data_IF_432302897789
#
_entry.id   IF_432302897789
#
_cell.length_a   1.000
_cell.length_b   1.000
_cell.length_c   1.000
_cell.angle_alpha   90.00
_cell.angle_beta   90.00
_cell.angle_gamma   90.00
#
_symmetry.space_group_name_H-M   'P 1'
#
loop_
_entity.id
_entity.type
_entity.pdbx_description
1 polymer ?
#
# COMPACT_ATOMS: atom_id res chain seq x y z
N UNK A 1 -44.76 -0.26 -61.78
CA UNK A 1 -44.86 -1.28 -62.91
C UNK A 1 -44.30 -1.14 -64.35
N UNK A 2 -43.52 -1.82 -64.45
CA UNK A 2 -43.19 -3.17 -64.87
C UNK A 2 -41.24 -3.02 -64.70
N UNK A 3 -40.81 -4.10 -64.09
CA UNK A 3 -40.35 -5.51 -64.39
C UNK A 3 -39.75 -6.04 -65.20
N UNK A 4 -38.73 -6.23 -65.04
CA UNK A 4 -38.35 -7.57 -65.81
C UNK A 4 -37.03 -6.95 -67.36
N UNK A 5 -35.98 -7.49 -67.64
CA UNK A 5 -35.19 -9.16 -67.06
C UNK A 5 -34.05 -9.53 -68.13
N UNK A 6 -32.94 -9.15 -67.83
CA UNK A 6 -32.20 -10.85 -68.29
C UNK A 6 -32.08 -10.69 -69.68
N UNK A 7 -30.54 -10.50 -70.24
CA UNK A 7 -29.91 -11.60 -71.20
C UNK A 7 -27.97 -10.87 -71.25
N UNK A 8 -27.05 -12.04 -70.63
CA UNK A 8 -26.74 -13.20 -70.89
C UNK A 8 -25.11 -12.36 -71.00
N UNK A 9 -24.33 -13.36 -70.63
CA UNK A 9 -22.61 -13.47 -70.28
C UNK A 9 -21.66 -12.61 -71.29
N UNK A 10 -20.30 -12.65 -70.77
CA UNK A 10 -19.35 -13.04 -71.45
C UNK A 10 -18.11 -13.02 -70.15
N UNK A 11 -17.57 -13.91 -69.89
CA UNK A 11 -16.32 -13.89 -69.06
C UNK A 11 -15.29 -13.07 -69.50
N UNK A 12 -14.57 -12.42 -68.97
CA UNK A 12 -12.92 -11.98 -68.94
C UNK A 12 -12.47 -12.17 -67.67
N UNK A 13 -11.50 -13.27 -67.46
CA UNK A 13 -10.53 -13.61 -66.41
C UNK A 13 -9.93 -12.49 -65.97
N UNK A 14 -9.68 -12.10 -64.64
CA UNK A 14 -8.60 -10.97 -64.65
C UNK A 14 -7.90 -11.93 -63.42
N UNK A 15 -6.57 -11.85 -63.50
CA UNK A 15 -5.56 -12.98 -62.38
C UNK A 15 -5.05 -11.91 -61.94
N UNK A 16 -5.33 -12.08 -60.15
CA UNK A 16 -5.19 -11.46 -59.49
C UNK A 16 -3.89 -12.06 -59.03
N UNK A 17 -2.71 -11.04 -58.99
CA UNK A 17 -1.71 -10.71 -58.52
C UNK A 17 -1.39 -10.46 -57.05
N UNK A 18 -1.79 -11.09 -56.07
CA UNK A 18 -1.82 -10.87 -54.80
C UNK A 18 -0.56 -10.51 -54.06
N UNK A 19 0.02 -9.23 -54.68
CA UNK A 19 1.18 -9.12 -53.88
C UNK A 19 1.10 -8.94 -52.57
N UNK A 20 2.20 -10.06 -51.78
CA UNK A 20 2.24 -10.04 -50.15
C UNK A 20 3.24 -9.03 -49.69
N UNK A 21 2.60 -7.73 -48.80
CA UNK A 21 3.54 -6.84 -48.60
C UNK A 21 3.60 -7.39 -47.01
N UNK A 22 4.45 -8.22 -46.61
CA UNK A 22 5.36 -7.68 -44.87
C UNK A 22 5.73 -6.57 -44.71
N UNK A 23 4.36 -6.01 -44.07
CA UNK A 23 4.44 -4.68 -43.29
C UNK A 23 5.13 -5.36 -41.64
N UNK A 24 6.43 -5.58 -41.49
CA UNK A 24 6.94 -6.09 -39.94
C UNK A 24 6.47 -4.96 -39.42
N UNK A 25 5.55 -5.23 -38.49
CA UNK A 25 5.01 -4.05 -37.51
C UNK A 25 5.89 -3.94 -36.25
N UNK A 26 7.48 -3.50 -35.85
CA UNK A 26 8.24 -3.27 -35.03
C UNK A 26 7.48 -2.90 -33.68
N UNK A 27 6.73 -3.04 -32.92
CA UNK A 27 6.79 -2.88 -31.85
C UNK A 27 7.67 -2.49 -30.81
N UNK A 28 7.42 -0.89 -30.86
CA UNK A 28 8.90 -0.46 -30.38
C UNK A 28 8.76 -0.72 -28.34
N UNK A 29 9.15 -2.28 -28.17
CA UNK A 29 9.01 -2.23 -26.84
C UNK A 29 9.89 -0.65 -26.08
N UNK A 30 9.18 0.03 -25.17
CA UNK A 30 9.43 1.03 -24.70
C UNK A 30 10.08 0.17 -23.69
N UNK A 31 11.51 0.54 -23.34
CA UNK A 31 11.98 -0.22 -22.18
C UNK A 31 11.70 0.48 -21.09
N UNK A 32 10.49 0.37 -19.89
CA UNK A 32 10.02 0.97 -18.97
C UNK A 32 11.23 1.17 -17.76
N UNK A 33 11.60 2.38 -17.79
CA UNK A 33 12.74 2.67 -16.82
C UNK A 33 12.84 1.96 -15.40
N UNK A 34 13.41 0.72 -15.35
CA UNK A 34 13.71 0.45 -14.29
C UNK A 34 13.86 1.21 -12.47
N UNK A 35 13.04 1.15 -11.55
CA UNK A 35 13.27 1.25 -10.41
C UNK A 35 14.64 0.84 -9.48
N UNK A 36 15.81 1.31 -10.43
CA UNK A 36 16.92 0.18 -9.79
C UNK A 36 16.75 1.09 -8.03
N UNK A 37 17.06 0.35 -7.12
CA UNK A 37 16.69 0.93 -5.69
C UNK A 37 18.37 1.91 -5.66
N UNK A 38 17.81 2.73 -4.91
CA UNK A 38 18.90 3.87 -4.50
C UNK A 38 19.69 2.82 -3.37
N UNK A 39 21.07 2.43 -3.72
CA UNK A 39 21.99 1.76 -2.40
C UNK A 39 21.27 2.86 -1.04
N UNK A 40 20.15 2.91 -0.61
CA UNK A 40 20.15 3.52 0.87
C UNK A 40 19.62 2.28 1.56
N UNK A 41 20.08 1.31 3.06
CA UNK A 41 20.04 0.82 3.51
C UNK A 41 18.57 0.60 4.34
N UNK A 42 17.88 1.12 3.66
CA UNK A 42 16.16 1.02 3.75
C UNK A 42 15.64 0.52 3.30
N UNK A 43 14.65 0.01 3.91
CA UNK A 43 13.63 -1.43 3.13
C UNK A 43 12.68 0.06 1.90
N UNK A 44 13.30 0.83 1.63
CA UNK A 44 11.98 1.73 0.58
C UNK A 44 12.50 2.76 -0.33
N UNK A 45 12.37 3.06 -0.82
CA UNK A 45 12.82 4.49 -2.17
C UNK A 45 11.31 5.51 -2.34
N UNK A 46 12.05 7.00 -2.43
CA UNK A 46 11.20 7.84 -2.82
C UNK A 46 10.60 7.94 -4.09
N UNK A 47 9.61 8.04 -4.26
CA UNK A 47 8.99 8.36 -6.15
C UNK A 47 9.42 9.48 -6.28
N UNK A 48 9.82 9.41 -7.54
CA UNK A 48 10.27 10.71 -8.14
C UNK A 48 9.08 11.02 -9.29
N UNK A 49 8.44 9.95 -10.07
CA UNK A 49 7.90 9.88 -10.85
C UNK A 49 6.25 9.93 -10.86
N UNK A 50 5.33 11.12 -10.83
CA UNK A 50 4.08 10.99 -10.42
C UNK A 50 3.25 10.27 -10.80
N UNK A 51 3.63 9.36 -11.97
CA UNK A 51 2.75 8.54 -12.55
C UNK A 51 2.77 7.04 -11.64
N UNK A 52 3.54 7.25 -10.97
CA UNK A 52 4.08 6.25 -10.12
C UNK A 52 3.34 6.08 -8.46
N UNK A 53 2.60 7.20 -8.24
CA UNK A 53 2.09 7.79 -6.88
C UNK A 53 0.37 6.92 -7.30
N UNK A 54 0.37 6.01 -6.12
CA UNK A 54 -1.23 5.89 -6.14
C UNK A 54 -2.33 6.80 -6.30
N UNK A 55 -3.41 6.67 -5.96
CA UNK A 55 -4.55 7.40 -5.88
C UNK A 55 -4.67 7.00 -4.09
N UNK A 56 -5.46 7.57 -3.59
CA UNK A 56 -5.09 7.38 -1.80
C UNK A 56 -6.70 7.47 -1.54
N UNK A 57 -7.11 6.07 -1.24
CA UNK A 57 -8.37 5.92 -0.27
C UNK A 57 -8.33 5.34 0.89
N UNK A 58 -9.14 5.13 1.85
CA UNK A 58 -9.18 4.65 2.96
C UNK A 58 -10.55 3.70 3.17
N UNK A 59 -10.57 2.25 2.94
CA UNK A 59 -11.60 1.46 3.22
C UNK A 59 -11.72 0.87 3.99
N UNK A 60 -11.14 1.65 5.94
CA UNK A 60 -11.25 0.61 6.86
C UNK A 60 -12.05 2.25 7.57
N UNK A 61 -11.98 2.10 9.05
CA UNK A 61 -12.37 2.66 9.53
C UNK A 61 -11.94 4.38 10.18
N UNK A 62 -12.48 5.09 9.90
CA UNK A 62 -11.73 6.64 10.44
C UNK A 62 -11.35 7.21 11.56
N UNK A 63 -12.37 6.14 12.71
CA UNK A 63 -12.06 6.81 14.16
C UNK A 63 -10.52 5.84 14.52
N UNK A 64 -10.62 4.49 14.27
CA UNK A 64 -9.58 3.85 13.96
C UNK A 64 -8.12 4.57 13.61
N UNK A 65 -8.28 5.05 12.36
CA UNK A 65 -6.63 5.55 11.97
C UNK A 65 -6.86 6.42 13.05
N UNK A 66 -7.09 7.59 13.40
CA UNK A 66 -7.09 8.57 13.93
C UNK A 66 -6.44 8.12 15.50
N UNK A 67 -6.95 7.13 15.99
CA UNK A 67 -6.86 6.83 17.03
C UNK A 67 -5.13 6.33 16.90
N UNK A 68 -4.80 5.52 15.94
CA UNK A 68 -3.45 5.09 15.79
C UNK A 68 -2.47 6.11 15.55
N UNK A 69 -2.96 7.26 14.93
CA UNK A 69 -2.00 8.78 14.27
C UNK A 69 -1.72 9.19 15.61
N UNK A 70 -2.68 9.61 16.25
CA UNK A 70 -2.39 9.55 17.83
C UNK A 70 -1.70 8.96 18.65
N UNK A 71 -1.60 7.16 18.62
CA UNK A 71 -0.22 7.03 19.09
C UNK A 71 0.94 6.92 18.97
N UNK A 72 0.74 7.17 16.90
CA UNK A 72 2.06 7.72 17.00
C UNK A 72 2.80 8.84 17.72
N UNK A 73 1.90 9.88 17.24
CA UNK A 73 1.83 11.30 17.92
C UNK A 73 2.57 10.93 19.50
N UNK A 74 2.14 10.50 20.32
CA UNK A 74 2.53 10.27 21.36
C UNK A 74 3.78 9.45 21.50
N UNK A 75 4.30 8.67 20.96
CA UNK A 75 5.29 7.98 20.93
C UNK A 75 6.75 8.64 20.64
N UNK A 76 6.21 9.67 19.41
CA UNK A 76 7.53 10.63 18.86
C UNK A 76 7.59 11.42 20.16
N UNK A 77 6.77 11.66 20.88
CA UNK A 77 7.33 12.72 22.07
C UNK A 77 7.56 12.20 23.04
N UNK A 78 8.27 11.41 23.20
CA UNK A 78 9.23 10.12 24.41
C UNK A 78 10.25 9.91 23.41
N UNK A 79 10.55 9.77 22.41
CA UNK A 79 11.44 9.34 21.29
C UNK A 79 12.46 10.10 21.81
N UNK A 80 14.19 9.55 22.34
CA UNK A 80 15.18 10.28 22.73
C UNK A 80 16.02 9.79 21.37
N UNK A 81 15.95 8.87 20.52
CA UNK A 81 16.69 8.31 19.83
C UNK A 81 16.08 7.71 18.60
N UNK A 82 16.40 7.76 17.35
CA UNK A 82 15.57 7.78 15.95
C UNK A 82 16.85 6.77 14.90
N UNK A 83 16.57 5.82 14.16
CA UNK A 83 17.97 5.30 13.09
C UNK A 83 18.49 6.47 12.40
N UNK A 84 19.52 6.88 12.27
CA UNK A 84 20.37 7.53 11.41
C UNK A 84 20.12 7.46 10.10
N UNK A 85 19.87 6.15 9.74
CA UNK A 85 18.93 5.99 8.37
C UNK A 85 17.51 6.58 7.96
N UNK A 86 17.17 6.56 8.62
CA UNK A 86 15.66 7.20 8.55
C UNK A 86 15.88 8.90 8.47
N UNK A 87 16.70 9.10 9.80
CA UNK A 87 16.83 10.85 9.50
C UNK A 87 17.56 11.21 8.85
N UNK A 88 18.54 10.04 7.72
CA UNK A 88 19.59 10.78 6.70
C UNK A 88 18.53 11.25 5.46
N UNK A 89 17.45 10.49 5.53
CA UNK A 89 16.71 10.85 4.42
C UNK A 89 15.25 11.82 5.15
N UNK A 90 15.62 11.93 6.15
CA UNK A 90 13.98 13.44 6.74
C UNK A 90 13.38 12.39 7.49
N UNK A 91 13.03 11.40 8.03
CA UNK A 91 12.28 11.23 8.76
C UNK A 91 12.89 11.16 10.37
N UNK A 92 12.80 12.17 11.07
CA UNK A 92 12.84 12.53 12.03
C UNK A 92 12.23 12.87 13.35
N UNK A 93 12.36 12.25 14.42
CA UNK A 93 10.85 12.21 14.97
C UNK A 93 10.23 13.48 14.78
N UNK A 94 10.78 14.88 14.70
CA UNK A 94 10.26 16.07 14.65
C UNK A 94 8.81 15.99 13.73
N UNK A 95 10.06 15.65 12.29
CA UNK A 95 9.03 15.39 10.94
C UNK A 95 8.19 14.62 10.65
N UNK A 96 8.34 13.75 11.48
CA UNK A 96 7.19 12.49 11.63
C UNK A 96 5.88 12.96 12.37
N UNK A 97 6.08 14.02 13.89
CA UNK A 97 5.28 14.72 14.05
C UNK A 97 4.02 15.48 13.18
N UNK A 98 5.43 16.46 12.73
CA UNK A 98 5.00 17.16 12.00
C UNK A 98 4.11 16.59 10.65
N UNK A 99 4.56 15.45 10.08
CA UNK A 99 3.80 14.49 9.22
C UNK A 99 2.40 13.98 9.52
N UNK A 100 2.41 13.11 10.46
CA UNK A 100 1.06 12.75 11.40
C UNK A 100 -0.63 13.93 11.67
N UNK A 101 0.54 15.52 12.21
CA UNK A 101 -0.50 16.44 12.28
C UNK A 101 -1.18 17.13 10.67
N UNK A 102 -0.52 16.92 9.96
CA UNK A 102 -0.76 17.65 8.95
C UNK A 102 -1.87 16.45 7.68
N UNK A 103 -1.12 15.00 7.78
CA UNK A 103 -2.33 14.28 7.37
C UNK A 103 -3.32 14.36 8.11
N UNK A 104 -3.58 14.09 9.42
CA UNK A 104 -4.70 14.19 10.51
C UNK A 104 -5.15 15.35 9.84
N UNK A 105 -4.93 16.69 9.70
CA UNK A 105 -5.79 17.33 9.31
C UNK A 105 -6.49 17.76 7.89
N UNK A 106 -5.63 17.13 7.29
CA UNK A 106 -5.93 17.00 5.82
C UNK A 106 -7.02 15.58 5.53
N UNK A 107 -6.57 14.64 5.97
CA UNK A 107 -7.34 13.60 6.15
C UNK A 107 -8.90 14.02 6.85
N UNK A 108 -8.84 14.40 8.03
CA UNK A 108 -10.36 15.09 8.40
C UNK A 108 -10.72 15.92 7.45
N UNK A 109 -10.15 16.95 7.01
CA UNK A 109 -11.03 18.08 6.07
C UNK A 109 -11.35 17.77 4.25
N UNK A 110 -10.51 16.28 4.04
CA UNK A 110 -11.13 15.62 2.52
C UNK A 110 -12.33 14.94 2.87
N UNK A 111 -13.31 15.32 1.63
CA UNK A 111 -14.60 15.33 1.38
C UNK A 111 -14.92 14.03 0.33
N UNK A 112 -13.79 13.50 -0.14
CA UNK A 112 -13.66 12.67 -1.12
C UNK A 112 -11.99 12.10 -1.21
N UNK A 113 -12.07 10.98 -2.00
CA UNK A 113 -10.89 10.15 -2.12
C UNK A 113 -10.14 10.80 -2.67
N UNK A 114 -10.60 11.88 -4.24
CA UNK A 114 -9.89 12.55 -4.74
C UNK A 114 -9.21 13.83 -4.39
N UNK A 115 -9.94 14.55 -3.25
CA UNK A 115 -9.74 15.93 -2.85
C UNK A 115 -8.21 14.68 -1.72
N UNK A 116 -8.34 13.55 -1.02
CA UNK A 116 -7.44 13.43 0.09
C UNK A 116 -6.26 13.26 -0.87
N UNK A 117 -6.30 12.32 -2.46
CA UNK A 117 -5.21 12.27 -2.93
C UNK A 117 -4.28 13.63 -3.52
N UNK A 118 -5.29 14.56 -4.07
CA UNK A 118 -4.42 15.48 -4.47
C UNK A 118 -3.75 16.76 -3.36
N UNK A 119 -4.30 16.37 -1.94
CA UNK A 119 -4.22 16.59 -0.35
C UNK A 119 -2.53 16.11 -0.73
N UNK A 120 -2.35 14.96 -0.69
CA UNK A 120 -1.03 13.88 -0.31
C UNK A 120 -0.15 14.30 -1.36
N UNK A 121 -0.97 14.30 -2.68
CA UNK A 121 0.42 14.87 -3.73
C UNK A 121 1.30 16.14 -3.94
N UNK A 122 0.14 17.10 -3.06
CA UNK A 122 0.53 18.22 -3.12
C UNK A 122 1.74 18.43 -1.79
N UNK A 123 1.67 18.12 -0.61
CA UNK A 123 1.93 17.66 0.31
C UNK A 123 2.93 16.88 1.09
N UNK A 124 3.30 15.89 0.45
CA UNK A 124 4.08 14.85 0.82
C UNK A 124 4.88 13.92 -0.15
N UNK A 125 6.08 13.86 0.51
CA UNK A 125 7.13 12.55 -0.49
C UNK A 125 6.31 11.51 0.27
N UNK A 126 6.43 10.55 -0.99
CA UNK A 126 5.63 9.66 -0.78
C UNK A 126 6.58 8.57 -1.53
N UNK A 127 6.98 7.12 -0.36
CA UNK A 127 7.94 6.55 -0.82
C UNK A 127 7.59 4.95 -0.86
N UNK A 128 7.80 4.21 -1.84
CA UNK A 128 7.62 2.52 -1.75
C UNK A 128 8.23 1.58 -1.33
N UNK A 129 8.04 0.88 -0.38
CA UNK A 129 8.80 -0.23 -0.18
C UNK A 129 9.34 -1.08 -1.56
N UNK A 130 10.73 -1.35 -0.95
CA UNK A 130 11.26 -2.12 -1.89
C UNK A 130 11.23 -3.57 -1.88
N UNK A 131 9.84 -4.10 -2.58
CA UNK A 131 9.03 -5.31 -1.97
C UNK A 131 10.22 -6.79 -3.55
N UNK A 132 9.37 -7.28 -3.56
CA UNK A 132 9.76 -8.46 -4.49
C UNK A 132 9.50 -7.99 -5.43
N UNK A 133 11.09 -8.22 -6.76
CA UNK A 133 10.56 -7.89 -8.26
C UNK A 133 10.33 -6.93 -8.21
N UNK A 134 10.71 -6.25 -10.05
CA UNK A 134 10.43 -4.79 -10.20
C UNK A 134 9.64 -3.77 -9.72
N UNK A 135 8.36 -4.90 -9.41
CA UNK A 135 6.92 -3.87 -9.50
C UNK A 135 6.88 -3.88 -7.74
N UNK A 136 7.98 -3.94 -6.84
CA UNK A 136 7.84 -3.85 -5.74
C UNK A 136 6.93 -4.76 -5.01
N UNK A 137 6.58 -5.46 -4.83
CA UNK A 137 5.45 -6.26 -4.66
C UNK A 137 5.67 -6.57 -2.87
N UNK A 138 4.65 -6.61 -2.39
CA UNK A 138 4.46 -6.36 -0.73
C UNK A 138 3.94 -7.92 -0.33
N UNK A 139 4.33 -8.82 0.62
CA UNK A 139 3.50 -9.99 1.03
C UNK A 139 2.34 -9.08 2.26
N UNK A 140 1.44 -9.18 1.94
CA UNK A 140 0.78 -8.90 3.60
C UNK A 140 0.00 -10.24 4.02
N UNK A 141 0.87 -10.56 5.45
CA UNK A 141 0.09 -11.41 6.08
C UNK A 141 -1.00 -11.06 7.16
N UNK A 142 -1.59 -11.92 8.13
CA UNK A 142 -1.90 -11.14 9.15
C UNK A 142 -1.65 -11.73 10.56
N UNK A 143 -1.96 -11.23 11.66
CA UNK A 143 -1.51 -11.48 13.07
C UNK A 143 -2.48 -11.07 14.09
N UNK A 144 -2.82 -11.54 14.94
CA UNK A 144 -3.67 -11.56 15.81
C UNK A 144 -3.58 -12.70 17.18
N UNK A 145 -4.45 -12.16 18.69
CA UNK A 145 -4.30 -12.95 19.31
C UNK A 145 -5.25 -13.62 19.95
N UNK A 146 -5.53 -14.92 20.52
CA UNK A 146 -6.42 -15.78 21.33
C UNK A 146 -6.03 -15.26 22.72
N UNK A 147 -7.98 -15.39 23.14
CA UNK A 147 -7.57 -14.91 24.76
C UNK A 147 -8.29 -16.51 25.20
N UNK A 148 -7.41 -16.90 25.67
CA UNK A 148 -7.64 -18.40 26.18
C UNK A 148 -8.05 -18.23 27.85
N UNK A 149 -9.26 -18.07 27.87
CA UNK A 149 -9.35 -19.17 29.68
C UNK A 149 -10.93 -19.64 29.78
N UNK A 150 -11.31 -20.16 30.54
CA UNK A 150 -12.66 -20.85 30.84
C UNK A 150 -13.30 -19.72 32.14
N UNK A 151 -12.94 -18.51 32.29
CA UNK A 151 -13.02 -17.90 33.08
C UNK A 151 -13.46 -16.79 32.14
N UNK A 152 -13.10 -16.50 31.19
CA UNK A 152 -13.15 -14.78 30.00
C UNK A 152 -14.82 -15.14 29.35
N UNK A 153 -15.84 -15.67 30.00
CA UNK A 153 -17.30 -15.58 29.66
C UNK A 153 -17.67 -14.06 29.81
N UNK A 154 -17.08 -12.44 30.16
CA UNK A 154 -17.54 -11.01 30.43
C UNK A 154 -16.35 -10.08 29.65
N UNK A 155 -15.10 -10.17 29.34
CA UNK A 155 -14.26 -9.12 29.43
C UNK A 155 -13.11 -9.31 28.51
N UNK A 156 -13.15 -10.06 27.16
CA UNK A 156 -11.88 -9.89 25.68
C UNK A 156 -12.41 -8.14 25.78
N UNK A 157 -12.92 -7.77 25.70
CA UNK A 157 -13.17 -6.24 25.29
C UNK A 157 -12.03 -5.42 25.74
N UNK A 158 -11.35 -5.29 26.48
CA UNK A 158 -10.27 -4.25 27.63
C UNK A 158 -8.99 -5.57 27.52
N UNK A 159 -8.82 -6.45 26.51
CA UNK A 159 -7.50 -6.70 26.48
C UNK A 159 -6.97 -5.97 25.93
N UNK A 160 -5.46 -5.56 26.11
CA UNK A 160 -4.87 -4.36 25.04
C UNK A 160 -3.70 -5.47 24.54
N UNK A 161 -3.14 -5.28 23.12
CA UNK A 161 -1.91 -5.68 22.97
C UNK A 161 -0.83 -4.31 22.23
N UNK A 162 0.01 -4.60 23.45
CA UNK A 162 1.08 -3.53 23.21
C UNK A 162 1.91 -3.56 22.07
N UNK A 163 2.37 -2.75 21.24
CA UNK A 163 3.26 -3.27 19.83
C UNK A 163 4.99 -2.66 20.26
N UNK A 164 5.39 -2.69 19.70
CA UNK A 164 6.67 -1.92 19.77
C UNK A 164 6.83 -0.98 20.00
N UNK A 165 5.99 0.25 19.66
CA UNK A 165 6.44 1.85 20.04
C UNK A 165 5.67 1.58 21.60
N UNK A 166 5.32 0.53 22.05
CA UNK A 166 4.83 0.73 23.62
C UNK A 166 3.49 1.26 23.32
N UNK A 167 2.56 1.00 22.92
CA UNK A 167 0.89 1.71 22.26
C UNK A 167 0.24 0.53 21.95
N UNK A 168 -1.06 0.70 22.39
CA UNK A 168 -2.03 -0.40 22.07
C UNK A 168 -2.35 -0.64 20.09
N UNK A 169 -1.91 -1.90 19.72
CA UNK A 169 -1.98 -1.94 18.46
C UNK A 169 -3.43 -1.80 17.95
N UNK A 170 -3.80 -1.31 16.51
CA UNK A 170 -5.18 -1.02 16.14
C UNK A 170 -5.29 -1.82 15.20
N UNK A 171 -7.01 -2.56 15.20
CA UNK A 171 -7.23 -3.48 14.25
C UNK A 171 -6.85 -3.11 12.52
N UNK A 172 -6.47 -3.29 11.88
CA UNK A 172 -6.21 -3.16 10.43
C UNK A 172 -5.47 -1.57 10.40
N UNK A 173 -5.14 -0.94 11.34
CA UNK A 173 -4.17 0.40 11.59
C UNK A 173 -2.73 0.28 11.95
N UNK A 174 -2.65 -1.02 12.55
CA UNK A 174 -1.12 -1.33 12.81
C UNK A 174 -0.53 -2.47 12.10
N UNK A 175 0.79 -2.16 11.74
CA UNK A 175 1.74 -3.20 10.89
C UNK A 175 2.86 -3.63 11.84
N UNK A 176 3.14 -4.90 11.92
CA UNK A 176 4.34 -5.27 12.10
C UNK A 176 5.41 -5.67 10.40
N UNK A 177 6.82 -4.97 11.00
CA UNK A 177 7.57 -4.56 9.80
C UNK A 177 8.68 -5.67 10.53
N UNK A 178 9.80 -5.62 9.27
CA UNK A 178 11.22 -6.28 9.90
C UNK A 178 11.66 -5.25 10.48
N UNK A 179 12.79 -5.41 11.60
CA UNK A 179 13.40 -4.28 12.65
C UNK A 179 14.15 -3.69 11.41
N UNK A 180 14.62 -2.53 11.73
CA UNK A 180 15.07 -1.61 10.87
C UNK A 180 14.90 -1.58 9.24
N UNK A 181 14.67 -1.60 8.84
CA UNK A 181 13.47 -1.68 7.21
C UNK A 181 12.80 -0.69 6.89
N UNK A 182 11.91 -0.05 7.78
CA UNK A 182 11.07 0.56 7.78
C UNK A 182 11.02 1.51 9.07
N UNK A 183 10.83 3.55 8.97
CA UNK A 183 10.26 4.17 10.31
C UNK A 183 9.41 3.38 11.23
N UNK A 184 9.99 2.87 11.76
CA UNK A 184 8.65 2.75 13.38
C UNK A 184 8.39 4.04 13.71
N UNK A 185 6.71 3.87 13.74
CA UNK A 185 5.87 5.01 14.41
C UNK A 185 5.29 5.83 12.86
N UNK A 186 5.99 5.62 12.08
CA UNK A 186 5.73 6.33 10.43
C UNK A 186 4.73 6.12 9.74
N UNK A 187 3.92 6.58 8.98
CA UNK A 187 2.60 6.91 8.37
C UNK A 187 2.84 6.09 7.42
N UNK A 188 2.07 5.25 7.17
CA UNK A 188 2.21 4.22 5.52
C UNK A 188 0.77 3.87 4.92
N UNK A 189 0.28 3.98 3.85
CA UNK A 189 -0.53 3.40 2.46
C UNK A 189 -0.65 2.12 2.80
N UNK A 190 -1.02 1.17 2.79
CA UNK A 190 -1.25 -0.02 1.60
C UNK A 190 -2.35 0.27 0.80
N UNK A 191 -1.73 -0.97 -0.52
CA UNK A 191 -2.77 -1.21 -1.44
C UNK A 191 -2.97 -2.79 -1.53
N UNK A 192 -4.00 -3.56 -1.60
CA UNK A 192 -3.71 -4.89 -1.26
C UNK A 192 -4.57 -5.49 -2.79
N UNK A 193 -4.29 -6.49 -2.77
CA UNK A 193 -5.11 -7.19 -4.45
C UNK A 193 -6.25 -7.57 -3.62
N UNK A 194 -6.86 -8.26 -4.04
CA UNK A 194 -8.62 -8.69 -3.65
C UNK A 194 -8.69 -9.79 -4.34
N UNK A 195 -8.32 -10.59 -5.35
CA UNK A 195 -8.18 -11.13 -6.17
C UNK A 195 -9.01 -10.62 -7.93
N UNK A 196 -10.19 -11.39 -8.21
CA UNK A 196 -11.14 -10.38 -8.61
C UNK A 196 -12.17 -9.14 -8.42
N UNK A 197 -11.97 -8.99 -7.26
CA UNK A 197 -12.62 -7.74 -6.67
C UNK A 197 -11.64 -6.47 -7.20
N UNK A 198 -12.02 -5.25 -6.68
CA UNK A 198 -11.05 -3.70 -6.95
C UNK A 198 -10.44 -4.19 -5.71
N UNK A 199 -9.42 -4.18 -5.58
CA UNK A 199 -8.15 -3.79 -4.25
C UNK A 199 -8.69 -3.17 -3.50
N UNK A 200 -8.39 -3.79 -1.65
CA UNK A 200 -8.64 -2.57 -1.02
C UNK A 200 -7.64 -1.53 -0.84
N UNK A 201 -7.70 -0.57 -0.32
CA UNK A 201 -6.27 0.36 0.00
C UNK A 201 -7.15 0.75 1.57
N UNK A 202 -6.04 1.68 2.06
CA UNK A 202 -5.92 2.09 3.61
C UNK A 202 -4.41 2.27 4.43
N UNK A 203 -4.75 3.40 4.98
CA UNK A 203 -3.80 3.69 5.96
C UNK A 203 -3.09 3.34 7.31
N UNK A 204 -2.05 2.67 7.51
CA UNK A 204 -1.37 2.18 8.43
C UNK A 204 -0.14 2.95 9.28
N UNK A 205 0.03 2.53 10.59
CA UNK A 205 1.13 2.95 11.48
C UNK A 205 2.16 1.80 11.28
N UNK A 206 3.23 1.85 11.10
CA UNK A 206 4.40 0.77 11.49
C UNK A 206 4.12 0.99 12.97
N UNK A 207 3.36 0.15 13.56
CA UNK A 207 3.82 0.26 15.21
C UNK A 207 4.41 -0.86 15.78
N UNK A 208 4.62 -1.65 14.77
CA UNK A 208 5.05 -2.73 15.42
C UNK A 208 6.69 -3.62 14.75
N UNK A 209 7.57 -4.48 15.21
CA UNK A 209 8.26 -5.21 14.39
C UNK A 209 8.37 -6.76 14.67
N UNK A 210 8.88 -7.11 13.82
CA UNK A 210 9.09 -8.96 13.73
C UNK A 210 9.95 -9.01 13.33
N UNK A 211 10.97 -9.91 14.14
CA UNK A 211 12.83 -10.30 14.00
C UNK A 211 12.37 -11.46 12.81
N UNK A 212 11.33 -12.00 12.47
CA UNK A 212 11.27 -12.81 11.75
C UNK A 212 10.93 -12.68 10.34
N UNK A 213 10.48 -11.22 10.41
CA UNK A 213 10.70 -10.37 8.74
C UNK A 213 11.92 -9.71 8.57
N UNK A 214 12.55 -10.38 7.66
CA UNK A 214 13.86 -9.65 7.33
C UNK A 214 14.13 -8.66 6.05
N UNK A 215 12.73 -8.95 5.07
CA UNK A 215 13.03 -7.88 4.17
C UNK A 215 11.75 -7.13 4.09
N UNK A 216 11.72 -5.83 3.03
CA UNK A 216 10.97 -4.86 2.74
C UNK A 216 9.67 -5.51 1.90
N UNK A 217 9.86 -6.84 1.62
CA UNK A 217 9.09 -7.39 0.54
C UNK A 217 7.68 -8.11 1.44
N UNK A 218 7.62 -7.79 3.49
CA UNK A 218 6.51 -9.06 3.87
C UNK A 218 6.31 -7.65 4.67
N UNK A 219 4.94 -7.67 5.14
CA UNK A 219 4.54 -6.94 6.30
C UNK A 219 3.23 -7.83 6.69
N UNK A 220 2.90 -7.45 8.56
CA UNK A 220 1.89 -8.52 9.54
C UNK A 220 0.81 -7.31 9.76
N UNK A 221 -0.19 -7.36 9.08
CA UNK A 221 -1.73 -6.55 9.25
C UNK A 221 -2.00 -6.98 10.58
N UNK A 222 -2.05 -6.32 11.63
CA UNK A 222 -2.90 -6.22 12.49
C UNK A 222 -4.10 -6.82 12.88
N UNK A 223 -5.07 -7.79 12.66
CA UNK A 223 -6.22 -8.28 12.99
C UNK A 223 -7.28 -8.11 14.40
N UNK A 224 -6.67 -8.14 15.02
CA UNK A 224 -7.21 -8.31 16.93
C UNK A 224 -6.82 -9.04 17.64
N UNK A 225 -7.79 -9.32 18.55
CA UNK A 225 -7.83 -9.79 19.69
C UNK A 225 -9.11 -10.61 19.47
N UNK A 226 -9.11 -12.14 19.87
CA UNK A 226 -10.18 -12.84 20.08
C UNK A 226 -10.05 -13.95 18.99
N UNK A 227 -11.21 -14.98 19.20
CA UNK A 227 -11.16 -16.43 18.29
C UNK A 227 -11.40 -15.94 16.51
N UNK A 228 -12.30 -14.85 16.56
CA UNK A 228 -12.64 -14.69 15.73
C UNK A 228 -11.45 -13.63 14.77
N UNK A 229 -11.04 -12.86 15.51
CA UNK A 229 -9.98 -12.20 15.16
C UNK A 229 -8.25 -12.68 14.21
N UNK A 230 -8.10 -14.43 15.25
CA UNK A 230 -7.06 -15.38 15.25
C UNK A 230 -6.82 -15.90 13.92
N UNK A 231 -8.75 -16.16 13.84
CA UNK A 231 -8.87 -16.72 12.40
C UNK A 231 -8.68 -16.43 11.36
N UNK A 232 -9.41 -15.05 11.40
CA UNK A 232 -9.12 -13.94 10.13
C UNK A 232 -7.64 -13.96 9.91
N UNK A 233 -6.52 -14.04 10.97
CA UNK A 233 -5.38 -13.61 10.71
C UNK A 233 -4.71 -14.65 9.87
N UNK A 234 -5.13 -15.76 10.74
CA UNK A 234 -4.39 -17.14 9.77
C UNK A 234 -4.77 -17.30 8.44
N UNK A 235 -5.95 -17.00 7.96
CA UNK A 235 -6.82 -16.75 6.74
C UNK A 235 -6.27 -15.32 5.79
N UNK A 236 -5.60 -14.44 6.41
CA UNK A 236 -5.26 -13.22 5.82
C UNK A 236 -4.21 -13.35 5.06
N UNK A 237 -3.97 -13.31 3.98
CA UNK A 237 -2.69 -13.75 2.88
C UNK A 237 -2.73 -13.07 1.30
N UNK A 238 -2.25 -11.88 1.43
CA UNK A 238 -2.28 -11.29 -0.36
C UNK A 238 -1.05 -10.29 -0.08
N UNK A 239 -0.77 -9.98 -1.62
CA UNK A 239 0.12 -9.18 -2.11
C UNK A 239 -0.56 -7.79 -2.28
N UNK A 240 0.63 -6.85 -2.30
CA UNK A 240 0.16 -5.39 -2.33
C UNK A 240 1.25 -4.62 -3.04
N UNK A 241 1.38 -3.47 -2.31
CA UNK A 241 2.20 -2.48 -2.43
C UNK A 241 1.87 -1.98 -0.55
N UNK A 242 3.38 -1.19 -0.47
CA UNK A 242 3.33 -0.78 0.92
C UNK A 242 3.86 0.90 0.50
N UNK A 243 3.42 1.48 0.97
CA UNK A 243 3.80 3.10 0.80
C UNK A 243 4.08 3.51 2.36
N UNK A 244 5.31 4.55 2.28
CA UNK A 244 5.38 5.75 3.49
C UNK A 244 5.33 6.83 3.22
N UNK A 245 4.71 7.63 3.50
CA UNK A 245 4.77 9.02 3.51
C UNK A 245 5.45 9.85 4.85
N UNK A 246 6.20 10.86 4.04
CA UNK A 246 6.57 12.36 4.71
C UNK A 246 6.32 13.55 4.04
N UNK A 247 5.92 14.47 5.05
CA UNK A 247 5.88 15.86 4.73
C UNK A 247 6.85 16.60 4.18
N UNK A 248 6.16 17.15 3.14
CA UNK A 248 7.33 17.66 2.16
C UNK A 248 8.51 18.38 3.01
#
# INVERSE_FOLDING_TARGET
>A
MLQNNNTTYRLLSVALLVMIFQAGCTTTTVKQTSLLPTETGTGFAEITDSNQIPGFRDDYGRIELLYAVDNSREYFKKVKSYPDTFKSIGFTPEKQIDTLNLFRDGYVSSKSPQELSEFIAKNFRIFQANGKGSEGTVQFTGYGFAVFSDNVKRKWDHTVYNTAIGFPATQMRSIATGEGLFPLGGLAFAVIETGEQKGKSFFVLGHDTKSTIKTAAKADVFLGIGKEALHKAENFNTSGKLYYLLKR
#
